data_IF_648975339169
#
_entry.id   IF_648975339169
#
_cell.length_a   1.000
_cell.length_b   1.000
_cell.length_c   1.000
_cell.angle_alpha   90.00
_cell.angle_beta   90.00
_cell.angle_gamma   90.00
#
_symmetry.space_group_name_H-M   'P 1'
#
loop_
_entity.id
_entity.type
_entity.pdbx_description
1 polymer ?
#
# COMPACT_ATOMS: atom_id res chain seq x y z
N UNK A 1 -2.20 2.10 -8.06
CA UNK A 1 -3.31 2.06 -9.49
C UNK A 1 -4.77 1.89 -9.32
N UNK A 2 -5.44 2.80 -8.94
CA UNK A 2 -6.79 2.67 -9.09
C UNK A 2 -7.44 1.93 -9.65
N UNK A 3 -7.62 0.79 -9.17
CA UNK A 3 -8.57 -0.30 -10.34
C UNK A 3 -9.46 0.76 -11.01
N UNK A 4 -10.09 0.31 -12.41
CA UNK A 4 -11.06 0.96 -12.99
C UNK A 4 -12.61 0.39 -12.39
N UNK A 5 -11.98 -0.96 -12.09
CA UNK A 5 -13.09 -1.74 -11.02
C UNK A 5 -13.77 -1.15 -9.97
N UNK A 6 -13.04 -0.18 -9.46
CA UNK A 6 -13.81 0.87 -8.29
C UNK A 6 -14.32 2.02 -8.42
N UNK A 7 -13.92 2.43 -9.93
CA UNK A 7 -14.71 3.13 -10.17
C UNK A 7 -16.61 2.59 -10.67
N UNK A 8 -16.42 1.16 -10.82
CA UNK A 8 -17.63 0.87 -11.17
C UNK A 8 -18.65 0.31 -10.46
N UNK A 9 -18.00 0.31 -8.77
CA UNK A 9 -18.58 0.04 -7.55
C UNK A 9 -19.63 1.19 -7.42
N UNK A 10 -18.64 2.59 -7.30
CA UNK A 10 -19.78 3.63 -7.19
C UNK A 10 -21.27 3.85 -7.77
N UNK A 11 -21.03 3.08 -9.15
CA UNK A 11 -22.28 3.33 -10.24
C UNK A 11 -23.28 1.96 -9.56
N UNK A 12 -22.78 1.03 -9.20
CA UNK A 12 -23.75 0.16 -8.18
C UNK A 12 -24.62 0.20 -7.12
N UNK A 13 -23.77 1.35 -6.07
CA UNK A 13 -24.14 1.54 -5.12
C UNK A 13 -25.44 2.50 -4.76
N UNK A 14 -25.09 3.58 -6.00
CA UNK A 14 -26.33 4.38 -6.29
C UNK A 14 -26.22 5.43 -5.15
N UNK A 15 -27.48 5.57 -4.07
CA UNK A 15 -27.46 6.56 -3.03
C UNK A 15 -27.25 6.22 -1.78
N UNK A 16 -27.20 4.17 -1.74
CA UNK A 16 -26.86 3.51 -0.37
C UNK A 16 -25.62 3.66 -0.04
N UNK A 17 -25.21 3.94 1.45
CA UNK A 17 -23.70 3.71 2.04
C UNK A 17 -23.78 1.77 1.83
N UNK A 18 -22.23 1.63 1.33
CA UNK A 18 -21.77 0.56 1.47
C UNK A 18 -21.96 -0.16 2.88
N UNK A 19 -22.15 -0.86 3.28
CA UNK A 19 -22.08 -1.97 4.35
C UNK A 19 -21.58 -3.15 4.70
N UNK A 20 -21.02 -2.75 5.67
CA UNK A 20 -20.03 -4.62 6.39
C UNK A 20 -20.71 -4.82 7.68
N UNK A 21 -21.47 -6.15 7.52
CA UNK A 21 -21.94 -6.94 8.51
C UNK A 21 -21.08 -7.44 9.03
N UNK A 22 -21.58 -8.65 10.09
CA UNK A 22 -20.93 -9.49 11.19
C UNK A 22 -20.71 -10.78 10.55
N UNK A 23 -19.30 -10.88 11.03
CA UNK A 23 -18.47 -12.36 10.57
C UNK A 23 -19.33 -13.37 10.80
N UNK A 24 -19.29 -14.65 9.97
CA UNK A 24 -19.79 -15.79 10.06
C UNK A 24 -19.75 -16.71 10.86
N UNK A 25 -20.12 -17.87 11.54
CA UNK A 25 -19.78 -19.43 12.13
C UNK A 25 -18.46 -19.47 11.14
N UNK A 26 -18.26 -19.64 10.02
CA UNK A 26 -16.98 -20.16 9.44
C UNK A 26 -16.49 -19.34 9.26
N UNK A 27 -16.29 -18.63 9.01
CA UNK A 27 -15.34 -17.33 9.46
C UNK A 27 -15.02 -17.19 10.56
N UNK A 28 -15.22 -17.16 11.81
CA UNK A 28 -15.19 -17.37 13.12
C UNK A 28 -14.14 -18.37 13.50
N UNK A 29 -14.83 -19.70 13.20
CA UNK A 29 -13.68 -20.67 13.01
C UNK A 29 -12.61 -20.97 12.24
N UNK A 30 -12.37 -20.16 11.01
CA UNK A 30 -11.25 -20.36 10.35
C UNK A 30 -10.00 -19.23 11.10
N UNK A 31 -10.96 -18.32 11.50
CA UNK A 31 -10.24 -17.45 12.26
C UNK A 31 -9.36 -18.06 13.93
N UNK A 32 -10.43 -18.97 14.38
CA UNK A 32 -9.80 -18.94 15.37
C UNK A 32 -9.03 -20.06 15.19
N UNK A 33 -8.33 -20.96 13.97
CA UNK A 33 -7.19 -21.49 13.81
C UNK A 33 -6.24 -20.27 13.52
N UNK A 34 -6.46 -19.84 12.38
CA UNK A 34 -5.20 -18.36 11.99
C UNK A 34 -4.63 -18.02 13.60
N UNK A 35 -5.95 -17.81 14.18
CA UNK A 35 -5.36 -16.83 15.72
C UNK A 35 -3.69 -18.05 16.22
N UNK A 36 -3.94 -18.95 15.92
CA UNK A 36 -2.79 -20.35 17.04
C UNK A 36 -1.25 -19.85 16.01
N UNK A 37 -1.49 -19.19 14.86
CA UNK A 37 -0.13 -19.19 13.91
C UNK A 37 0.55 -17.18 13.73
N UNK A 38 -0.77 -16.39 14.09
CA UNK A 38 -0.70 -14.93 14.50
C UNK A 38 0.69 -14.37 15.25
N UNK A 39 1.19 -14.95 16.07
CA UNK A 39 2.37 -14.25 16.67
C UNK A 39 3.38 -14.67 16.04
N UNK A 40 4.10 -15.91 15.67
CA UNK A 40 4.80 -16.04 14.38
C UNK A 40 4.95 -15.71 12.99
N UNK A 41 3.59 -15.20 12.65
CA UNK A 41 3.60 -14.60 11.29
C UNK A 41 3.99 -13.44 11.28
N UNK A 42 3.51 -12.55 12.56
CA UNK A 42 3.98 -11.30 12.96
C UNK A 42 5.35 -11.02 12.87
N UNK A 43 6.09 -12.34 13.81
CA UNK A 43 7.55 -11.79 13.68
C UNK A 43 8.00 -12.31 12.26
N UNK A 44 7.59 -13.24 11.60
CA UNK A 44 8.33 -13.24 10.19
C UNK A 44 7.97 -11.78 9.60
N UNK A 45 6.69 -11.48 9.56
CA UNK A 45 6.40 -10.03 8.87
C UNK A 45 7.19 -9.41 9.66
N UNK A 46 7.46 -8.80 10.76
CA UNK A 46 8.35 -8.13 11.11
C UNK A 46 9.92 -8.20 10.75
N UNK A 47 10.44 -8.99 10.23
CA UNK A 47 12.04 -9.54 9.80
C UNK A 47 11.67 -9.20 8.43
N UNK A 48 10.90 -9.38 8.14
CA UNK A 48 10.82 -9.57 6.09
C UNK A 48 10.88 -8.06 6.16
N UNK A 49 9.76 -6.91 6.46
CA UNK A 49 10.29 -5.47 7.21
C UNK A 49 11.38 -4.40 7.16
N UNK A 50 12.03 -5.09 8.70
CA UNK A 50 13.45 -5.18 9.05
C UNK A 50 14.62 -5.34 7.51
N UNK A 51 14.46 -6.16 6.70
CA UNK A 51 15.48 -6.88 5.56
C UNK A 51 15.20 -5.32 4.41
N UNK A 52 13.91 -5.21 3.90
CA UNK A 52 13.42 -4.31 3.60
C UNK A 52 13.58 -2.90 3.76
N UNK A 53 13.68 -2.04 4.33
CA UNK A 53 14.11 -1.14 5.10
C UNK A 53 15.55 -0.83 4.44
N UNK A 54 16.37 -2.18 4.82
CA UNK A 54 17.64 -2.13 5.47
C UNK A 54 18.52 -2.50 3.73
N UNK A 55 17.66 -2.92 2.81
CA UNK A 55 17.98 -2.89 1.11
C UNK A 55 17.36 -1.60 0.76
N UNK A 56 16.39 -0.87 0.73
CA UNK A 56 16.03 0.60 0.33
C UNK A 56 16.40 1.72 1.02
N UNK A 57 17.55 1.39 2.45
CA UNK A 57 18.00 2.62 2.86
C UNK A 57 18.80 3.59 2.17
N UNK A 58 18.82 3.11 0.74
CA UNK A 58 20.18 4.01 0.00
C UNK A 58 19.28 4.63 -0.52
N UNK A 59 17.78 4.69 -0.77
CA UNK A 59 16.53 5.55 -1.58
C UNK A 59 16.12 7.20 -0.83
N UNK A 60 16.49 7.92 -0.88
CA UNK A 60 16.24 9.15 -0.48
C UNK A 60 14.37 9.61 -0.83
N UNK A 61 14.16 8.35 -2.07
CA UNK A 61 12.81 9.11 -2.38
C UNK A 61 12.04 8.44 -1.94
N UNK A 62 12.36 7.19 -1.37
CA UNK A 62 10.98 6.56 -0.94
C UNK A 62 11.98 5.92 0.95
N UNK A 63 10.54 6.40 0.98
CA UNK A 63 9.86 6.89 2.57
C UNK A 63 9.00 5.64 2.80
N UNK A 64 8.92 5.58 4.43
CA UNK A 64 7.63 4.02 4.93
C UNK A 64 6.92 4.64 6.09
N UNK A 65 5.88 4.01 6.94
CA UNK A 65 5.26 4.70 7.51
C UNK A 65 6.47 3.88 8.82
N UNK A 66 5.94 5.36 9.75
CA UNK A 66 6.32 5.32 11.02
C UNK A 66 5.86 4.03 12.21
N UNK A 67 6.68 3.55 12.71
CA UNK A 67 6.42 2.86 14.06
C UNK A 67 6.89 4.08 15.58
N UNK A 68 5.24 3.61 16.01
CA UNK A 68 5.69 4.88 17.19
C UNK A 68 6.75 4.45 18.45
N UNK A 69 7.40 5.04 19.06
CA UNK A 69 8.45 4.40 19.88
C UNK A 69 8.03 3.92 21.29
N UNK A 70 6.73 3.85 21.37
CA UNK A 70 6.30 2.49 22.34
C UNK A 70 5.42 1.58 21.66
N UNK A 71 5.31 1.17 20.27
CA UNK A 71 4.49 0.43 19.23
C UNK A 71 5.24 -0.38 19.07
N UNK A 72 4.60 -1.76 18.38
CA UNK A 72 5.10 -2.62 17.76
C UNK A 72 4.41 -2.59 16.45
N UNK A 73 5.53 -2.34 15.30
CA UNK A 73 4.35 -2.07 14.16
C UNK A 73 4.83 -3.60 13.21
N UNK A 74 3.41 -3.97 13.03
CA UNK A 74 3.32 -4.93 12.05
C UNK A 74 1.97 -4.57 11.11
N UNK A 75 3.16 -4.99 9.48
CA UNK A 75 2.90 -4.93 8.59
C UNK A 75 1.95 -5.70 8.00
N UNK A 76 0.33 -4.93 7.72
CA UNK A 76 -0.76 -5.71 6.98
C UNK A 76 -0.70 -5.06 5.33
N UNK A 77 -0.62 -4.05 5.18
CA UNK A 77 -0.10 -3.98 3.75
C UNK A 77 1.27 -3.13 3.38
N UNK A 78 2.26 -3.26 2.69
CA UNK A 78 3.59 -2.53 2.95
C UNK A 78 3.44 -1.25 2.16
N UNK A 79 2.99 -0.04 2.90
CA UNK A 79 2.40 1.05 2.18
C UNK A 79 3.93 1.78 2.07
N UNK A 80 4.35 2.38 0.98
CA UNK A 80 5.51 3.30 1.15
C UNK A 80 5.40 4.49 -0.01
N UNK A 81 6.19 5.16 0.22
CA UNK A 81 5.61 6.81 -0.57
C UNK A 81 6.95 6.94 -1.19
N UNK A 82 6.98 7.78 -2.27
CA UNK A 82 7.82 7.91 -3.75
C UNK A 82 7.59 9.15 -3.62
N UNK A 83 8.88 9.99 -3.10
CA UNK A 83 8.57 11.57 -3.94
C UNK A 83 9.90 11.48 -5.03
N UNK A 84 9.54 11.79 -6.28
CA UNK A 84 10.14 11.81 -7.20
C UNK A 84 10.17 13.29 -7.65
N UNK A 85 9.91 14.25 -6.95
CA UNK A 85 9.87 15.81 -7.14
C UNK A 85 11.05 16.36 -7.71
N UNK A 86 12.35 15.66 -6.88
CA UNK A 86 13.62 16.32 -7.09
C UNK A 86 14.27 16.34 -9.09
N UNK A 87 13.21 14.99 -10.08
CA UNK A 87 13.54 14.53 -11.00
C UNK A 87 12.03 14.59 -11.98
N UNK A 88 11.23 15.29 -10.98
CA UNK A 88 10.02 15.61 -12.08
C UNK A 88 9.20 14.69 -12.23
N UNK A 89 9.61 13.14 -11.58
CA UNK A 89 8.70 12.20 -11.72
C UNK A 89 7.64 12.28 -11.10
N UNK A 90 6.43 11.26 -11.01
CA UNK A 90 5.50 11.19 -10.39
C UNK A 90 5.05 9.77 -9.86
N UNK A 91 4.61 8.98 -8.54
CA UNK A 91 4.73 7.87 -8.40
C UNK A 91 3.95 6.66 -9.66
N UNK A 92 3.23 7.31 -10.40
CA UNK A 92 2.52 6.59 -11.44
C UNK A 92 3.85 6.53 -12.44
N UNK A 93 4.82 7.09 -12.87
CA UNK A 93 5.58 7.24 -13.23
C UNK A 93 6.60 5.72 -13.02
N UNK A 94 6.76 5.69 -11.91
CA UNK A 94 7.52 4.48 -10.62
C UNK A 94 7.04 3.63 -11.23
N UNK A 95 5.33 3.23 -10.80
CA UNK A 95 4.38 2.02 -10.79
C UNK A 95 4.11 1.40 -12.07
N UNK A 96 4.10 2.33 -13.64
CA UNK A 96 4.32 1.86 -14.85
C UNK A 96 5.93 1.38 -15.15
N UNK A 97 6.71 1.82 -15.08
CA UNK A 97 7.97 1.37 -14.87
C UNK A 97 8.33 0.26 -14.13
N UNK A 98 7.53 0.04 -13.07
CA UNK A 98 7.63 -1.39 -12.48
C UNK A 98 7.16 -2.56 -13.22
N UNK A 99 5.71 -1.67 -13.11
CA UNK A 99 5.08 -2.38 -14.37
C UNK A 99 5.45 -3.32 -15.48
N UNK A 100 5.53 -2.03 -16.47
CA UNK A 100 6.36 -2.59 -17.63
C UNK A 100 7.34 -2.82 -17.97
N UNK A 101 8.82 -3.12 -16.99
CA UNK A 101 9.82 -3.55 -17.67
C UNK A 101 10.21 -4.75 -16.21
N UNK A 102 9.77 -4.34 -15.23
CA UNK A 102 10.10 -5.33 -14.01
C UNK A 102 8.59 -6.18 -14.10
N UNK A 103 7.85 -6.51 -14.71
CA UNK A 103 6.69 -7.33 -14.20
C UNK A 103 6.20 -7.03 -12.76
N UNK A 104 6.70 -6.47 -12.39
CA UNK A 104 5.95 -6.01 -10.68
C UNK A 104 4.87 -5.12 -10.77
N UNK A 105 3.97 -5.51 -10.16
CA UNK A 105 2.34 -4.68 -10.28
C UNK A 105 2.82 -4.35 -8.35
N UNK A 106 2.63 -2.55 -8.21
CA UNK A 106 2.19 -2.37 -7.22
C UNK A 106 0.68 -1.53 -7.11
N UNK A 107 0.21 -1.05 -6.06
CA UNK A 107 -1.22 -0.98 -5.85
C UNK A 107 -1.34 0.25 -4.92
N UNK A 108 -2.17 1.06 -6.16
CA UNK A 108 -2.50 2.03 -5.11
C UNK A 108 -3.47 2.35 -3.70
N UNK A 109 -3.61 2.38 -2.63
CA UNK A 109 -4.27 1.76 -1.80
C UNK A 109 -4.24 3.19 -0.23
N UNK A 110 -5.53 3.63 0.25
CA UNK A 110 -6.90 3.57 -1.22
C UNK A 110 -6.68 5.04 -1.09
N UNK A 111 -7.74 5.15 -2.12
CA UNK A 111 -8.13 6.84 -2.21
C UNK A 111 -9.00 6.93 -1.31
N UNK A 112 -8.58 8.85 -1.25
CA UNK A 112 -9.21 9.60 0.13
C UNK A 112 -10.90 9.47 0.23
N UNK A 113 -11.64 9.06 0.93
CA UNK A 113 -12.73 8.70 1.29
C UNK A 113 -13.59 10.03 0.33
N UNK A 114 -13.43 11.82 0.81
CA UNK A 114 -13.85 13.02 0.35
C UNK A 114 -13.73 12.89 -0.90
N UNK A 115 -12.66 12.11 -1.78
CA UNK A 115 -12.66 12.48 -3.17
C UNK A 115 -14.14 11.20 -4.02
N UNK A 116 -14.23 10.06 -3.55
CA UNK A 116 -15.12 9.40 -3.85
C UNK A 116 -15.96 9.98 -4.69
N UNK A 117 -16.76 9.86 -5.35
CA UNK A 117 -18.16 10.62 -5.86
C UNK A 117 -19.74 10.31 -4.88
N UNK A 118 -19.88 9.11 -4.91
CA UNK A 118 -20.80 8.67 -3.47
C UNK A 118 -20.18 10.06 -2.43
N UNK A 119 -19.49 10.07 -1.83
CA UNK A 119 -19.13 10.63 -0.37
C UNK A 119 -19.61 12.14 -0.92
N UNK A 120 -19.00 12.59 -2.46
CA UNK A 120 -19.25 13.92 -2.48
C UNK A 120 -20.88 14.02 -3.25
N UNK A 121 -21.53 13.41 -3.35
CA UNK A 121 -23.10 13.30 -3.41
C UNK A 121 -23.70 13.51 -2.16
N UNK A 122 -23.29 12.96 -1.06
CA UNK A 122 -23.64 13.12 0.23
C UNK A 122 -23.35 14.03 1.16
N UNK A 123 -22.69 14.77 0.47
CA UNK A 123 -21.96 16.26 0.74
C UNK A 123 -20.92 15.80 2.04
N UNK A 124 -20.30 14.92 1.95
CA UNK A 124 -19.18 14.85 2.61
C UNK A 124 -17.74 15.10 1.95
N UNK A 125 -18.24 16.04 0.93
CA UNK A 125 -16.79 16.05 -0.10
C UNK A 125 -15.99 17.49 0.08
N UNK A 126 -16.24 17.93 1.04
CA UNK A 126 -15.89 19.69 1.01
C UNK A 126 -15.26 19.56 2.22
N UNK A 127 -13.45 18.92 2.13
CA UNK A 127 -12.89 18.34 3.03
C UNK A 127 -11.34 19.15 2.89
N UNK A 128 -10.72 19.83 3.20
CA UNK A 128 -9.47 19.72 3.30
C UNK A 128 -8.61 19.53 3.80
N UNK A 129 -7.19 18.23 3.62
CA UNK A 129 -6.98 17.10 4.21
C UNK A 129 -5.15 17.34 2.97
N UNK A 130 -4.58 18.61 3.25
CA UNK A 130 -3.16 18.68 3.01
C UNK A 130 -2.35 17.78 2.84
N UNK A 131 -2.42 17.02 4.25
CA UNK A 131 -1.42 15.96 4.77
C UNK A 131 -1.60 15.02 3.72
N UNK A 132 -3.45 14.33 4.04
CA UNK A 132 -3.47 13.27 3.44
C UNK A 132 -3.29 13.25 2.09
N UNK A 133 -3.50 14.49 0.95
CA UNK A 133 -3.40 14.72 -0.17
C UNK A 133 -2.12 14.43 -0.79
N UNK A 134 -0.95 15.04 -0.02
CA UNK A 134 0.66 15.10 -0.42
C UNK A 134 0.88 13.44 -0.23
N UNK A 135 0.59 13.00 1.24
CA UNK A 135 0.66 11.51 0.89
C UNK A 135 0.34 10.67 0.13
N UNK A 136 -1.40 10.72 -0.44
CA UNK A 136 -1.77 10.24 -1.14
C UNK A 136 -1.22 10.12 -2.49
N UNK A 137 -0.26 11.43 -2.77
CA UNK A 137 0.27 11.54 -4.37
C UNK A 137 1.12 10.98 -4.44
N UNK A 138 2.03 10.33 -2.93
CA UNK A 138 3.28 9.51 -3.85
C UNK A 138 2.70 8.09 -2.96
N UNK A 139 2.07 7.72 -2.20
CA UNK A 139 1.96 6.41 -1.64
C UNK A 139 1.48 5.41 -2.30
N UNK A 140 2.34 4.06 -2.42
CA UNK A 140 1.69 2.75 -3.05
C UNK A 140 2.15 1.76 -2.41
N UNK A 141 1.12 0.44 -2.70
CA UNK A 141 1.61 -0.72 -1.89
C UNK A 141 2.28 -1.62 -2.67
N UNK A 142 3.73 -1.84 -2.26
CA UNK A 142 4.73 -3.07 -2.12
C UNK A 142 4.08 -4.26 -2.27
N UNK A 143 4.49 -5.63 -3.43
CA UNK A 143 3.93 -7.01 -2.93
C UNK A 143 4.48 -6.96 -1.78
N UNK A 144 3.52 -7.73 -1.12
CA UNK A 144 3.62 -8.34 0.83
C UNK A 144 2.97 -9.31 0.89
N UNK A 145 3.51 -10.72 1.43
CA UNK A 145 2.81 -11.73 1.93
C UNK A 145 3.60 -12.24 3.22
N UNK A 146 3.05 -13.14 4.69
CA UNK A 146 4.05 -13.77 4.87
C UNK A 146 5.00 -15.12 4.50
N UNK A 147 6.15 -15.15 4.59
CA UNK A 147 6.99 -16.29 4.40
C UNK A 147 7.50 -16.03 2.97
N UNK A 148 8.02 -14.14 2.82
CA UNK A 148 8.83 -14.12 1.39
C UNK A 148 10.12 -14.87 1.34
N UNK A 149 11.01 -15.27 0.75
CA UNK A 149 11.66 -15.35 0.98
C UNK A 149 12.77 -14.66 0.75
N UNK A 150 14.41 -14.90 1.12
CA UNK A 150 15.02 -13.65 0.67
C UNK A 150 15.65 -13.20 -1.04
N UNK A 151 15.04 -14.68 -1.80
CA UNK A 151 15.44 -14.31 -3.17
C UNK A 151 14.28 -13.31 -3.45
N UNK A 152 12.97 -13.47 -3.18
CA UNK A 152 11.72 -13.14 -3.51
C UNK A 152 11.89 -11.00 -3.17
N UNK A 153 12.55 -11.14 -2.04
CA UNK A 153 12.78 -9.74 -1.53
C UNK A 153 13.97 -8.77 -1.81
N UNK A 154 15.17 -9.93 -2.08
CA UNK A 154 16.72 -9.30 -3.16
C UNK A 154 15.49 -8.77 -4.61
N UNK A 155 14.91 -9.73 -5.23
CA UNK A 155 14.25 -9.10 -6.24
C UNK A 155 13.62 -8.29 -6.48
N UNK A 156 12.60 -7.95 -5.59
CA UNK A 156 11.65 -6.88 -5.57
C UNK A 156 12.14 -5.98 -5.19
N UNK A 157 13.10 -5.42 -4.53
CA UNK A 157 13.90 -4.32 -3.71
C UNK A 157 14.92 -3.94 -5.01
N UNK A 158 15.91 -5.41 -5.31
CA UNK A 158 16.64 -4.76 -6.53
C UNK A 158 15.67 -3.93 -7.86
N UNK A 159 14.73 -4.72 -7.88
CA UNK A 159 13.80 -3.78 -9.36
C UNK A 159 13.53 -2.33 -8.90
N UNK A 160 13.19 -2.74 -7.51
CA UNK A 160 12.46 -1.24 -7.27
C UNK A 160 14.12 0.28 -6.78
N UNK A 161 14.89 -0.34 -7.17
CA UNK A 161 16.09 0.69 -6.82
C UNK A 161 16.46 1.01 -8.23
N UNK A 162 16.32 -0.15 -9.50
CA UNK A 162 16.93 -0.01 -10.35
C UNK A 162 15.86 1.20 -11.47
N UNK A 163 14.60 0.99 -11.04
CA UNK A 163 13.39 1.77 -11.56
C UNK A 163 13.54 2.97 -10.96
N UNK A 164 13.64 3.21 -9.72
CA UNK A 164 14.05 4.38 -9.18
C UNK A 164 15.29 5.56 -9.79
N UNK A 165 16.21 4.55 -9.93
CA UNK A 165 17.81 5.13 -10.42
C UNK A 165 17.46 5.48 -12.07
N UNK A 166 16.26 4.67 -12.45
CA UNK A 166 16.09 5.07 -13.83
C UNK A 166 15.58 6.07 -14.56
N UNK A 167 14.56 6.55 -12.74
CA UNK A 167 13.85 7.93 -13.24
C UNK A 167 14.60 9.21 -12.84
N UNK A 168 15.36 8.76 -12.09
CA UNK A 168 16.58 9.78 -11.91
C UNK A 168 17.50 10.28 -13.30
N UNK A 169 17.43 9.16 -14.41
CA UNK A 169 17.94 10.19 -15.59
C UNK A 169 19.90 9.28 -15.42
#
# INVERSE_FOLDING_TARGET
YWSPAMSCVDSFLDDRWPQNFCIGEAQCALGTEELKSVIANNNTLIEQDRKIREKLAGLPEISFSRCPENGRYVVHQYIMHYDGSACGKTRDDLLDLMTKKYGIRCIVQYYPLYRYPLFQRKGCGEFDCPVLDKWWDGSFSFPWWCGMDDTVIDTLCSSLISAVEELRG
#
